data_IF_041469643356
#
_entry.id   IF_041469643356
#
_cell.length_a   1.000
_cell.length_b   1.000
_cell.length_c   1.000
_cell.angle_alpha   90.00
_cell.angle_beta   90.00
_cell.angle_gamma   90.00
#
_symmetry.space_group_name_H-M   'P 1'
#
loop_
_entity.id
_entity.type
_entity.pdbx_description
1 polymer ?
#
# COMPACT_ATOMS: atom_id res chain seq x y z
N UNK A 1 7.91 -18.75 17.26
CA UNK A 1 6.39 -18.98 16.44
C UNK A 1 6.85 -18.92 15.13
N UNK A 2 6.31 -20.38 14.50
CA UNK A 2 6.51 -20.95 13.42
C UNK A 2 5.44 -19.91 12.30
N UNK A 3 6.66 -18.94 11.05
CA UNK A 3 5.61 -18.27 10.18
C UNK A 3 5.54 -19.27 8.93
N UNK A 4 4.39 -20.42 9.27
CA UNK A 4 4.03 -21.46 8.21
C UNK A 4 3.36 -21.07 6.92
N UNK A 5 3.20 -19.42 7.35
CA UNK A 5 1.98 -18.67 5.62
C UNK A 5 2.68 -17.64 5.83
N UNK A 6 3.92 -17.28 5.85
CA UNK A 6 4.64 -16.31 4.94
C UNK A 6 6.08 -17.26 3.99
N UNK A 7 5.78 -16.57 2.69
CA UNK A 7 6.51 -16.65 1.68
C UNK A 7 6.93 -15.77 1.74
N UNK A 8 8.38 -15.58 1.44
CA UNK A 8 9.83 -14.71 1.26
C UNK A 8 10.35 -14.60 -0.03
N UNK A 9 9.83 -13.75 -1.00
CA UNK A 9 9.54 -13.79 -2.23
C UNK A 9 11.05 -13.18 -3.04
N UNK A 10 11.66 -12.37 -2.12
CA UNK A 10 13.04 -11.98 -2.10
C UNK A 10 13.14 -10.73 -2.83
N UNK A 11 14.45 -10.04 -3.37
CA UNK A 11 14.21 -8.85 -3.70
C UNK A 11 13.74 -8.79 -5.43
N UNK A 12 12.56 -7.78 -5.62
CA UNK A 12 12.58 -7.39 -7.27
C UNK A 12 12.26 -6.82 -7.86
N UNK A 13 13.31 -6.13 -8.85
CA UNK A 13 12.73 -4.41 -9.60
C UNK A 13 11.50 -4.42 -10.16
N UNK A 14 11.30 -3.09 -9.97
CA UNK A 14 10.10 -2.33 -9.95
C UNK A 14 9.21 -2.59 -10.88
N UNK A 15 9.73 -3.21 -12.23
CA UNK A 15 8.69 -3.46 -12.96
C UNK A 15 7.95 -5.02 -12.99
N UNK A 16 8.90 -5.96 -12.26
CA UNK A 16 8.62 -7.44 -11.71
C UNK A 16 7.92 -7.37 -10.28
N UNK A 17 7.93 -5.92 -9.60
CA UNK A 17 7.04 -6.01 -8.11
C UNK A 17 5.96 -5.49 -8.71
N UNK A 18 5.65 -4.43 -9.55
CA UNK A 18 4.45 -4.29 -9.86
C UNK A 18 3.75 -5.75 -10.67
N UNK A 19 4.31 -5.98 -11.57
CA UNK A 19 3.59 -7.30 -11.88
C UNK A 19 3.11 -7.93 -10.80
N UNK A 20 3.86 -8.57 -10.31
CA UNK A 20 3.39 -9.87 -9.16
C UNK A 20 2.48 -9.48 -7.99
N UNK A 21 2.29 -7.56 -7.93
CA UNK A 21 1.18 -7.19 -6.72
C UNK A 21 0.16 -6.85 -7.32
N UNK A 22 -0.03 -7.04 -8.89
CA UNK A 22 -1.10 -6.42 -10.10
C UNK A 22 -2.33 -7.70 -10.12
N UNK A 23 -1.47 -9.11 -9.76
CA UNK A 23 -2.10 -10.18 -9.72
C UNK A 23 -3.20 -10.13 -7.77
N UNK A 24 -3.18 -9.21 -7.47
CA UNK A 24 -4.41 -8.78 -6.19
C UNK A 24 -3.55 -9.06 -5.14
N UNK A 25 -4.78 -9.00 -3.61
CA UNK A 25 -4.74 -8.76 -2.45
C UNK A 25 -4.47 -7.51 -2.17
N UNK A 26 -4.11 -7.25 -0.88
CA UNK A 26 -4.06 -5.99 -0.16
C UNK A 26 -2.44 -5.71 0.09
N UNK A 27 -1.98 -4.49 -0.12
CA UNK A 27 -1.02 -3.67 0.13
C UNK A 27 -0.93 -3.46 1.81
N UNK A 28 -0.17 -4.26 2.60
CA UNK A 28 -0.31 -4.07 3.94
C UNK A 28 0.85 -2.97 3.85
N UNK A 29 0.32 -1.67 5.01
CA UNK A 29 1.66 -0.81 5.05
C UNK A 29 1.42 -1.05 6.74
N UNK A 30 2.65 -1.67 7.24
CA UNK A 30 2.93 -1.72 8.38
C UNK A 30 4.28 -1.20 9.25
N UNK A 31 4.14 -0.82 10.46
CA UNK A 31 5.40 -0.09 11.09
C UNK A 31 5.72 -1.37 12.40
N UNK A 32 7.35 -1.21 12.72
CA UNK A 32 7.55 -1.95 13.73
C UNK A 32 8.13 -0.70 14.58
N UNK A 33 6.96 -0.71 15.78
CA UNK A 33 6.91 0.08 16.90
C UNK A 33 7.96 -0.43 17.89
N UNK A 34 9.50 -0.08 17.05
CA UNK A 34 10.56 -0.80 17.96
C UNK A 34 11.65 0.48 17.82
N UNK A 35 11.70 1.67 18.31
CA UNK A 35 12.28 2.58 18.89
C UNK A 35 11.60 3.73 19.00
N UNK A 36 11.24 3.73 20.62
CA UNK A 36 10.42 5.06 20.93
C UNK A 36 11.37 6.65 20.69
N UNK A 37 12.52 6.75 20.32
CA UNK A 37 13.86 7.48 20.36
C UNK A 37 13.42 8.20 18.88
N UNK A 38 14.10 7.22 17.52
CA UNK A 38 13.71 7.71 16.27
C UNK A 38 12.94 7.56 15.44
N UNK A 39 12.27 8.45 14.98
CA UNK A 39 11.61 8.83 13.20
C UNK A 39 10.34 8.64 13.32
N UNK A 40 9.26 9.55 14.19
CA UNK A 40 7.93 10.15 13.69
C UNK A 40 7.85 10.91 12.20
N UNK A 41 8.49 11.51 12.17
CA UNK A 41 9.24 11.85 10.90
C UNK A 41 9.33 10.98 9.41
N UNK A 42 10.50 9.99 9.94
CA UNK A 42 10.26 8.77 8.47
C UNK A 42 9.39 8.34 8.44
N UNK A 43 8.01 8.09 9.28
CA UNK A 43 7.38 7.40 8.99
C UNK A 43 6.02 7.89 8.04
N UNK A 44 6.10 9.22 8.28
CA UNK A 44 5.51 10.21 7.50
C UNK A 44 6.21 10.46 6.09
N UNK A 45 7.65 9.95 5.84
CA UNK A 45 7.90 9.97 4.05
C UNK A 45 8.16 8.76 3.48
N UNK A 46 8.69 7.71 4.37
CA UNK A 46 9.01 6.01 3.82
C UNK A 46 7.88 5.62 3.17
N UNK A 47 6.32 6.16 3.91
CA UNK A 47 5.18 5.45 3.71
C UNK A 47 4.40 5.86 2.33
N UNK A 48 5.09 7.00 1.80
CA UNK A 48 4.63 7.45 0.40
C UNK A 48 5.29 6.62 -0.60
N UNK A 49 6.22 5.80 -0.56
CA UNK A 49 6.67 5.12 -1.76
C UNK A 49 5.88 3.53 -1.70
N UNK A 50 5.57 3.00 -0.16
CA UNK A 50 4.59 1.65 -0.29
C UNK A 50 3.11 2.24 -0.84
N UNK A 51 2.58 3.22 0.20
CA UNK A 51 1.90 3.54 -0.95
C UNK A 51 1.51 3.60 -1.88
N UNK A 52 1.97 4.50 -2.69
CA UNK A 52 2.16 4.32 -4.12
C UNK A 52 2.57 3.44 -5.03
N UNK A 53 3.35 2.16 -4.56
CA UNK A 53 3.75 1.24 -5.18
C UNK A 53 2.55 0.43 -5.46
N UNK A 54 1.84 0.07 -3.88
CA UNK A 54 0.19 -0.55 -4.49
C UNK A 54 -1.10 -0.11 -5.05
N UNK A 55 -1.12 1.11 -4.56
CA UNK A 55 -1.82 2.16 -5.89
C UNK A 55 -1.75 1.88 -6.98
N UNK A 56 -0.21 1.93 -7.17
CA UNK A 56 0.21 1.79 -8.77
C UNK A 56 -0.01 0.35 -9.57
N UNK A 57 0.58 -0.59 -8.61
CA UNK A 57 -0.08 -1.99 -8.69
C UNK A 57 -1.74 -2.10 -8.87
N UNK A 58 -2.11 -1.38 -8.43
CA UNK A 58 -3.78 -1.55 -8.74
C UNK A 58 -4.64 -2.34 -7.27
N UNK A 59 -3.62 -2.37 -6.59
CA UNK A 59 -4.26 -2.86 -5.50
C UNK A 59 -4.40 -1.96 -3.95
N UNK A 60 -5.69 -2.52 -3.37
CA UNK A 60 -6.43 -1.26 -2.24
C UNK A 60 -5.17 -1.91 -1.21
N UNK A 61 -5.06 -1.11 0.02
CA UNK A 61 -3.90 -1.04 1.06
C UNK A 61 -5.27 -0.75 2.37
N UNK A 62 -4.15 -1.60 3.00
CA UNK A 62 -4.32 -1.50 4.70
C UNK A 62 -3.41 -0.70 5.30
N UNK A 63 -3.70 0.32 6.35
CA UNK A 63 -2.29 1.18 6.90
C UNK A 63 -2.98 1.39 8.18
N UNK A 64 -2.01 2.09 9.30
CA UNK A 64 -2.42 2.23 10.75
C UNK A 64 -3.06 3.42 10.71
N UNK A 65 -3.72 3.94 11.48
CA UNK A 65 -5.07 5.14 11.60
C UNK A 65 -3.78 6.52 11.90
N UNK A 66 -2.81 5.94 12.26
CA UNK A 66 -1.65 7.42 12.82
C UNK A 66 -1.05 7.76 11.46
N UNK A 67 -1.11 7.17 10.56
CA UNK A 67 -0.75 7.33 9.06
C UNK A 67 -1.14 8.92 8.39
N UNK A 68 -0.50 9.56 8.27
CA UNK A 68 -0.71 10.92 7.45
C UNK A 68 -1.70 11.05 5.92
N UNK A 69 -1.53 9.61 5.26
CA UNK A 69 -2.33 9.85 4.25
C UNK A 69 -3.95 8.61 4.74
N UNK A 70 -3.77 7.93 5.98
CA UNK A 70 -4.86 7.20 5.99
C UNK A 70 -6.23 7.79 6.05
N UNK A 71 -6.76 8.75 6.32
CA UNK A 71 -8.15 9.90 6.08
C UNK A 71 -8.35 9.55 4.45
N UNK A 72 -7.71 9.64 3.81
CA UNK A 72 -7.25 10.21 2.46
C UNK A 72 -7.51 8.35 1.67
N UNK A 73 -7.15 7.63 2.47
CA UNK A 73 -6.97 6.61 1.70
C UNK A 73 -8.64 5.80 1.86
N UNK A 74 -9.16 6.16 3.21
CA UNK A 74 -10.62 5.89 3.29
C UNK A 74 -11.62 6.62 3.10
N UNK A 75 -11.51 7.87 2.64
CA UNK A 75 -11.95 8.85 2.35
C UNK A 75 -12.31 8.74 0.04
N UNK A 76 -11.59 8.72 -0.04
CA UNK A 76 -11.67 8.09 -1.62
C UNK A 76 -11.76 6.46 -2.13
N UNK A 77 -11.97 5.48 -0.36
CA UNK A 77 -11.69 4.21 -1.17
C UNK A 77 -11.26 3.64 -1.46
N UNK A 78 -9.75 3.66 -1.50
CA UNK A 78 -8.95 3.48 -1.55
C UNK A 78 -8.12 2.01 -0.84
N UNK A 79 -8.68 1.82 0.03
CA UNK A 79 -8.33 0.88 1.36
C UNK A 79 -8.96 1.43 2.91
N UNK A 80 -8.45 0.24 3.88
CA UNK A 80 -8.75 0.93 4.90
C UNK A 80 -8.18 0.90 5.97
N UNK A 81 -8.38 1.90 7.50
CA UNK A 81 -7.60 1.54 8.72
C UNK A 81 -7.34 0.24 8.92
N UNK A 82 -6.27 0.25 9.58
CA UNK A 82 -6.37 -0.76 10.61
C UNK A 82 -5.20 -0.67 12.12
N UNK A 83 -5.26 -0.83 13.21
CA UNK A 83 -4.58 -0.53 14.16
C UNK A 83 -3.93 -1.78 15.30
N UNK A 84 -4.69 -2.95 14.75
CA UNK A 84 -3.94 -4.46 14.95
C UNK A 84 -3.54 -5.40 13.75
N UNK A 85 -3.01 -6.58 13.81
CA UNK A 85 -3.34 -7.50 12.58
C UNK A 85 -4.56 -8.17 13.11
N UNK A 86 -5.24 -8.30 13.89
CA UNK A 86 -6.63 -8.91 14.19
C UNK A 86 -7.50 -8.01 13.24
N UNK A 87 -7.37 -6.82 13.47
CA UNK A 87 -8.44 -5.58 12.38
C UNK A 87 -8.24 -6.31 10.83
N UNK A 88 -6.86 -5.94 10.52
CA UNK A 88 -6.18 -6.50 9.13
C UNK A 88 -6.70 -8.19 8.52
N UNK A 89 -7.02 -9.34 9.49
CA UNK A 89 -7.63 -10.31 9.57
C UNK A 89 -8.91 -9.83 9.02
N UNK A 90 -9.72 -9.59 10.30
CA UNK A 90 -11.08 -9.11 10.43
C UNK A 90 -11.47 -9.03 8.83
N UNK A 91 -10.26 -7.48 8.17
CA UNK A 91 -10.88 -6.57 6.64
C UNK A 91 -10.88 -8.00 6.15
N UNK A 92 -9.87 -8.37 5.38
CA UNK A 92 -9.92 -9.53 4.62
C UNK A 92 -10.58 -10.79 4.59
N UNK A 93 -11.21 -10.94 5.87
CA UNK A 93 -11.79 -12.56 5.67
C UNK A 93 -13.16 -11.71 5.64
N UNK A 94 -13.77 -10.79 6.30
CA UNK A 94 -15.28 -10.38 5.24
C UNK A 94 -15.09 -9.70 4.27
N UNK A 95 -14.16 -9.38 3.46
CA UNK A 95 -14.07 -8.84 2.01
C UNK A 95 -14.91 -9.53 1.06
N UNK A 96 -15.64 -9.29 0.71
CA UNK A 96 -16.87 -9.57 -0.91
C UNK A 96 -15.92 -9.49 -2.12
N UNK A 97 -16.59 -9.90 -3.23
CA UNK A 97 -15.85 -9.62 -4.30
C UNK A 97 -15.88 -8.38 -4.94
N UNK A 98 -17.73 -8.16 -4.47
CA UNK A 98 -18.00 -6.63 -4.94
C UNK A 98 -17.06 -5.23 -4.34
N UNK A 99 -16.95 -5.35 -3.43
CA UNK A 99 -15.98 -4.25 -2.60
C UNK A 99 -14.79 -4.35 -3.03
N UNK A 100 -14.67 -5.31 -2.84
CA UNK A 100 -12.60 -5.40 -3.90
C UNK A 100 -13.17 -4.90 -5.43
N UNK A 101 -13.50 -5.28 -5.87
CA UNK A 101 -14.28 -4.92 -7.59
C UNK A 101 -14.47 -3.45 -7.42
N UNK A 102 -15.05 -2.58 -6.62
CA UNK A 102 -15.44 -1.52 -6.65
C UNK A 102 -13.84 -0.78 -6.10
N UNK A 103 -13.10 -0.74 -4.70
CA UNK A 103 -11.90 -0.29 -4.60
C UNK A 103 -11.26 -0.57 -5.52
N UNK A 104 -10.84 -1.73 -6.29
CA UNK A 104 -9.73 -1.88 -7.54
C UNK A 104 -10.47 -1.07 -8.63
N UNK A 105 -11.67 -0.57 -8.98
CA UNK A 105 -12.00 0.21 -9.74
C UNK A 105 -11.86 1.64 -9.88
N UNK A 106 -11.92 2.21 -8.37
CA UNK A 106 -11.21 3.60 -7.98
C UNK A 106 -10.02 3.29 -7.63
N UNK A 107 -9.24 2.71 -7.67
CA UNK A 107 -7.51 2.86 -7.66
C UNK A 107 -7.37 3.07 -9.06
N UNK A 108 -8.00 2.27 -10.14
CA UNK A 108 -7.84 2.06 -11.18
C UNK A 108 -7.42 3.72 -11.78
N UNK A 109 -8.73 4.56 -11.70
CA UNK A 109 -8.66 5.81 -11.67
C UNK A 109 -7.76 6.36 -11.57
N UNK A 110 -7.13 6.27 -9.92
CA UNK A 110 -6.09 6.74 -9.66
C UNK A 110 -4.84 6.28 -9.78
N UNK A 111 -4.88 5.22 -10.14
CA UNK A 111 -3.47 4.81 -10.86
C UNK A 111 -3.23 5.45 -12.19
N UNK A 112 -4.14 5.70 -13.08
CA UNK A 112 -3.77 6.10 -14.45
C UNK A 112 -3.06 7.77 -13.64
N UNK A 113 -4.32 8.84 -12.87
CA UNK A 113 -3.45 9.80 -12.85
C UNK A 113 -2.40 9.65 -11.89
N UNK A 114 -1.73 8.82 -11.27
CA UNK A 114 -0.14 8.08 -11.09
C UNK A 114 0.32 7.94 -12.28
N UNK A 115 -0.04 7.37 -12.69
CA UNK A 115 1.08 6.90 -14.00
C UNK A 115 0.94 7.95 -15.22
N UNK A 116 0.09 8.90 -15.19
CA UNK A 116 0.22 10.08 -15.80
C UNK A 116 1.22 10.89 -14.87
N UNK A 117 1.39 11.24 -13.92
CA UNK A 117 2.38 12.10 -13.45
C UNK A 117 3.32 11.34 -12.72
N UNK A 118 3.52 10.21 -12.41
CA UNK A 118 4.47 9.93 -11.02
C UNK A 118 6.18 8.80 -11.50
N UNK A 119 6.15 8.43 -12.75
CA UNK A 119 7.55 8.16 -13.48
C UNK A 119 8.10 9.51 -14.55
N UNK A 120 7.34 10.25 -15.41
CA UNK A 120 7.78 10.98 -15.85
C UNK A 120 8.47 12.40 -15.52
N UNK A 121 8.28 12.58 -13.94
CA UNK A 121 9.07 13.63 -13.20
C UNK A 121 10.26 13.14 -12.25
N UNK A 122 9.90 11.63 -12.03
CA UNK A 122 10.75 11.23 -11.68
C UNK A 122 12.29 10.93 -12.04
N UNK A 123 11.76 10.33 -13.59
CA UNK A 123 13.19 10.13 -14.38
C UNK A 123 13.72 11.48 -14.58
N UNK A 124 13.15 12.91 -14.36
CA UNK A 124 13.89 13.63 -15.17
C UNK A 124 14.66 14.84 -14.07
N UNK A 125 14.50 13.98 -12.49
CA UNK A 125 14.93 14.63 -11.74
C UNK A 125 16.03 13.80 -11.22
N UNK A 126 16.29 12.41 -11.00
CA UNK A 126 17.19 11.39 -10.95
C UNK A 126 17.89 11.16 -12.16
N UNK A 127 18.56 12.63 -12.86
CA UNK A 127 19.15 12.45 -14.16
C UNK A 127 20.06 14.14 -13.78
N UNK A 128 19.81 14.87 -12.63
CA UNK A 128 20.97 16.06 -12.67
C UNK A 128 21.36 15.88 -11.27
#
# INVERSE_FOLDING_TARGET
SNARNLSIEGWKKDEELLLELSKGGFGLVWGTHQNDGESNQYYTLNISHKVSTYLTAGIPVIVPSNLSTAKFIVDQGLGFMADSLEEVHAIVDKMNLQEYQEMTNRIKTFSYLLKEGYFTKKLLVDAI
#
